data_IF_750175914760
#
_entry.id   IF_750175914760
#
_cell.length_a   1.000
_cell.length_b   1.000
_cell.length_c   1.000
_cell.angle_alpha   90.00
_cell.angle_beta   90.00
_cell.angle_gamma   90.00
#
_symmetry.space_group_name_H-M   'P 1'
#
loop_
_entity.id
_entity.type
_entity.pdbx_description
1 polymer ?
#
# COMPACT_ATOMS: atom_id res chain seq x y z
N UNK A 1 -8.24 -3.42 17.76
CA UNK A 1 -7.19 -3.69 17.04
C UNK A 1 -6.31 -2.37 17.48
N UNK A 2 -4.93 -2.44 17.55
CA UNK A 2 -3.88 -1.62 17.96
C UNK A 2 -3.09 -1.75 17.03
N UNK A 3 -2.36 -0.70 16.45
CA UNK A 3 -1.62 -0.92 15.73
C UNK A 3 -0.37 -0.57 15.92
N UNK A 4 0.99 -1.09 16.68
CA UNK A 4 1.70 -0.60 17.59
C UNK A 4 2.00 0.93 17.16
N UNK A 5 2.35 1.57 18.15
CA UNK A 5 2.76 3.16 18.00
C UNK A 5 4.23 2.88 18.43
N UNK A 6 4.58 2.85 16.67
CA UNK A 6 6.05 3.59 16.84
C UNK A 6 5.98 5.25 16.51
N UNK A 7 5.72 5.77 17.64
CA UNK A 7 5.70 7.28 16.97
C UNK A 7 7.56 7.46 17.24
N UNK A 8 7.83 7.58 16.37
CA UNK A 8 9.40 8.21 16.41
C UNK A 8 8.98 9.51 16.11
N UNK A 9 9.11 10.12 17.15
CA UNK A 9 9.23 11.79 16.99
C UNK A 9 10.50 12.13 16.08
N UNK A 10 10.32 12.56 15.36
CA UNK A 10 11.36 12.85 13.84
C UNK A 10 11.11 12.57 12.65
N UNK A 11 10.13 11.69 12.91
CA UNK A 11 9.84 11.57 11.05
C UNK A 11 9.31 12.88 10.83
N UNK A 12 9.67 13.10 9.51
CA UNK A 12 8.76 14.71 8.61
C UNK A 12 7.43 14.04 8.54
N UNK A 13 6.43 15.08 8.65
CA UNK A 13 5.16 14.79 9.01
C UNK A 13 4.45 13.47 7.71
N UNK A 14 3.75 12.86 8.61
CA UNK A 14 3.75 11.09 7.63
C UNK A 14 2.40 11.16 7.31
N UNK A 15 2.91 11.52 5.88
CA UNK A 15 1.29 11.88 4.47
C UNK A 15 0.97 10.15 3.98
N UNK A 16 -0.02 9.91 3.98
CA UNK A 16 -0.39 9.09 3.67
C UNK A 16 -0.88 8.89 2.22
N UNK A 17 -0.28 8.50 1.00
CA UNK A 17 -0.60 8.42 -0.01
C UNK A 17 -1.55 7.46 -0.34
N UNK A 18 -2.44 7.42 -0.92
CA UNK A 18 -3.13 5.78 -1.06
C UNK A 18 -3.95 5.80 -2.70
N UNK A 19 -5.09 4.69 -3.03
CA UNK A 19 -5.17 4.74 -4.26
C UNK A 19 -6.87 5.58 -4.61
N UNK A 20 -7.64 5.57 -5.32
CA UNK A 20 -8.54 6.44 -5.58
C UNK A 20 -9.78 5.54 -5.47
N UNK A 21 -9.70 4.76 -4.48
CA UNK A 21 -10.82 3.36 -4.76
C UNK A 21 -11.79 4.11 -3.42
N UNK A 22 -13.27 4.16 -3.79
CA UNK A 22 -13.93 4.54 -2.91
C UNK A 22 -14.09 4.02 -1.67
N UNK A 23 -13.58 3.30 -1.16
CA UNK A 23 -13.44 2.29 0.25
C UNK A 23 -12.29 3.53 1.13
N UNK A 24 -11.45 3.80 0.34
CA UNK A 24 -10.37 4.78 0.94
C UNK A 24 -10.70 6.06 1.40
N UNK A 25 -12.47 6.75 0.67
CA UNK A 25 -13.14 7.80 1.16
C UNK A 25 -13.99 7.56 1.62
N UNK A 26 -14.19 6.56 2.59
CA UNK A 26 -15.16 6.29 3.47
C UNK A 26 -15.17 6.92 4.56
N UNK A 27 -16.48 7.44 4.76
CA UNK A 27 -16.34 8.31 6.51
C UNK A 27 -15.40 7.30 7.60
N UNK A 28 -16.18 6.47 8.04
CA UNK A 28 -15.20 5.50 8.68
C UNK A 28 -13.12 5.48 8.57
N UNK A 29 -12.91 5.79 7.45
CA UNK A 29 -11.71 5.49 6.95
C UNK A 29 -11.49 6.58 7.56
N UNK A 30 -11.93 7.80 6.90
CA UNK A 30 -11.15 9.07 7.30
C UNK A 30 -11.47 9.88 8.47
N UNK A 31 -12.29 8.94 9.41
CA UNK A 31 -12.60 8.92 10.86
C UNK A 31 -11.27 8.43 11.89
N UNK A 32 -10.62 7.52 11.14
CA UNK A 32 -9.88 6.23 11.39
C UNK A 32 -8.60 7.40 11.38
N UNK A 33 -8.54 7.88 9.98
CA UNK A 33 -7.02 8.53 10.05
C UNK A 33 -6.57 9.81 10.67
N UNK A 34 -8.04 10.80 10.67
CA UNK A 34 -7.84 11.51 12.48
C UNK A 34 -7.83 11.28 13.17
N UNK A 35 -8.26 10.43 13.92
CA UNK A 35 -7.95 9.81 14.94
C UNK A 35 -6.77 9.24 15.37
N UNK A 36 -5.51 8.94 14.31
CA UNK A 36 -4.41 8.32 14.19
C UNK A 36 -3.56 9.32 13.79
N UNK A 37 -3.91 10.68 13.64
CA UNK A 37 -2.97 11.62 13.46
C UNK A 37 -2.24 11.50 11.88
N UNK A 38 -2.89 10.58 11.16
CA UNK A 38 -2.43 10.06 9.60
C UNK A 38 -3.03 11.19 8.44
N UNK A 39 -2.28 12.31 8.08
CA UNK A 39 -2.47 13.35 6.97
C UNK A 39 -2.44 12.73 5.68
N UNK A 40 -3.72 12.53 4.75
CA UNK A 40 -3.84 11.71 4.08
C UNK A 40 -3.18 13.19 2.66
N UNK A 41 -2.62 12.53 1.55
CA UNK A 41 -2.14 13.42 0.19
C UNK A 41 -3.53 13.49 -0.21
N UNK A 42 -3.95 14.78 -0.53
CA UNK A 42 -4.92 14.99 -1.71
C UNK A 42 -4.51 14.78 -2.98
N UNK A 43 -4.98 13.63 -3.53
CA UNK A 43 -4.64 12.71 -4.95
C UNK A 43 -5.42 13.68 -5.55
N UNK A 44 -4.56 14.31 -6.84
CA UNK A 44 -5.95 14.55 -8.18
C UNK A 44 -6.21 13.06 -8.43
N UNK A 45 -7.53 13.31 -8.81
CA UNK A 45 -8.12 11.74 -9.19
C UNK A 45 -8.09 11.66 -10.89
N UNK A 46 -6.91 12.12 -11.58
CA UNK A 46 -6.73 11.60 -12.67
C UNK A 46 -5.08 11.10 -13.36
N UNK A 47 -4.78 11.34 -12.07
CA UNK A 47 -3.40 10.52 -11.95
C UNK A 47 -2.55 9.25 -11.46
N UNK A 48 -3.27 7.69 -11.81
CA UNK A 48 -2.91 6.89 -11.46
C UNK A 48 -1.34 6.45 -11.25
N UNK A 49 -1.10 7.11 -12.18
CA UNK A 49 0.48 7.01 -12.61
C UNK A 49 1.54 7.56 -11.52
N UNK A 50 0.87 8.27 -10.24
CA UNK A 50 1.78 8.69 -9.39
C UNK A 50 1.32 7.54 -7.78
N UNK A 51 1.10 6.51 -7.81
CA UNK A 51 0.95 6.11 -6.88
C UNK A 51 2.46 4.67 -6.49
N UNK A 52 3.33 5.18 -5.72
CA UNK A 52 3.95 4.67 -5.71
C UNK A 52 3.38 3.16 -5.32
N UNK A 53 2.18 2.79 -4.52
CA UNK A 53 2.05 1.30 -4.54
C UNK A 53 1.50 0.66 -5.84
N UNK A 54 1.49 1.13 -6.99
CA UNK A 54 1.07 0.76 -8.29
C UNK A 54 2.50 0.74 -9.01
N UNK A 55 3.82 1.49 -8.74
CA UNK A 55 4.88 1.02 -9.15
C UNK A 55 5.51 -0.28 -8.18
N UNK A 56 5.15 -0.16 -7.21
CA UNK A 56 5.83 -1.50 -6.39
C UNK A 56 5.10 -2.62 -6.97
N UNK A 57 3.74 -2.63 -7.51
CA UNK A 57 3.00 -3.73 -8.15
C UNK A 57 3.50 -4.30 -9.55
N UNK A 58 3.83 -3.41 -9.98
CA UNK A 58 4.37 -3.48 -11.52
C UNK A 58 5.95 -4.12 -11.18
N UNK A 59 6.73 -3.34 -10.30
CA UNK A 59 8.02 -4.28 -10.01
C UNK A 59 8.07 -5.15 -9.61
N UNK A 60 6.84 -5.97 -8.73
CA UNK A 60 6.71 -6.79 -8.38
C UNK A 60 6.31 -8.15 -9.45
N UNK A 61 5.24 -7.88 -10.67
CA UNK A 61 4.75 -8.15 -11.69
C UNK A 61 5.96 -8.79 -12.27
N UNK A 62 7.09 -7.82 -12.75
CA UNK A 62 8.17 -8.07 -13.42
C UNK A 62 9.05 -9.28 -12.72
N UNK A 63 9.19 -8.53 -11.72
CA UNK A 63 9.98 -9.92 -10.87
C UNK A 63 9.23 -11.59 -11.49
N UNK A 64 8.04 -11.33 -10.85
CA UNK A 64 7.54 -12.73 -10.85
C UNK A 64 7.57 -13.17 -12.32
N UNK A 65 7.50 -12.52 -13.53
CA UNK A 65 7.67 -12.58 -14.94
C UNK A 65 8.83 -12.76 -15.64
N UNK A 66 10.04 -12.11 -15.00
CA UNK A 66 11.38 -12.78 -15.63
C UNK A 66 12.14 -13.72 -14.43
N UNK A 67 11.72 -14.27 -13.03
CA UNK A 67 12.37 -15.27 -12.62
C UNK A 67 12.43 -16.26 -12.67
N UNK A 68 11.81 -16.71 -14.08
CA UNK A 68 11.88 -18.27 -14.99
C UNK A 68 11.21 -18.75 -13.24
N UNK A 69 10.32 -18.66 -12.69
CA UNK A 69 9.54 -19.24 -10.99
C UNK A 69 9.37 -20.18 -12.34
N UNK A 70 10.04 -21.69 -12.37
CA UNK A 70 9.52 -23.03 -12.84
C UNK A 70 8.18 -23.35 -13.17
N UNK A 71 7.28 -23.25 -12.08
CA UNK A 71 6.22 -23.18 -11.72
C UNK A 71 5.63 -21.54 -10.80
N UNK A 72 4.85 -20.88 -11.48
CA UNK A 72 3.84 -19.99 -10.42
C UNK A 72 3.02 -20.62 -9.50
N UNK A 73 3.23 -20.16 -8.04
CA UNK A 73 2.85 -20.50 -7.31
C UNK A 73 1.59 -20.68 -7.33
N UNK A 74 0.98 -22.10 -6.94
CA UNK A 74 -0.75 -22.84 -7.19
C UNK A 74 -1.03 -22.41 -5.91
N UNK A 75 -0.40 -22.43 -5.03
CA UNK A 75 -1.28 -22.20 -3.67
C UNK A 75 -0.62 -20.97 -2.75
N UNK A 76 -1.69 -20.59 -1.87
CA UNK A 76 -1.43 -19.43 -0.85
C UNK A 76 -0.24 -19.72 -0.02
N UNK A 77 0.24 -20.90 0.42
CA UNK A 77 1.27 -20.52 1.59
C UNK A 77 2.52 -20.33 0.15
N UNK A 78 2.31 -21.31 -1.05
CA UNK A 78 3.57 -20.92 -2.27
C UNK A 78 3.98 -19.28 -2.14
N UNK A 79 2.35 -18.49 -2.47
CA UNK A 79 3.00 -17.53 -2.75
C UNK A 79 3.29 -16.65 -1.83
N UNK A 80 2.95 -17.26 -0.38
CA UNK A 80 3.25 -16.38 0.71
C UNK A 80 4.69 -16.45 1.09
N UNK A 81 5.64 -17.59 1.05
CA UNK A 81 7.10 -17.94 0.00
C UNK A 81 7.35 -16.68 -0.87
N UNK A 82 6.49 -17.23 -1.39
CA UNK A 82 7.77 -16.30 -3.03
C UNK A 82 7.52 -14.54 -2.83
N UNK A 83 6.54 -14.22 -1.78
CA UNK A 83 6.68 -12.63 -1.82
C UNK A 83 7.09 -12.17 -0.20
N UNK A 84 7.79 -12.88 0.50
CA UNK A 84 8.73 -12.99 1.72
C UNK A 84 10.35 -12.78 1.13
#
# INVERSE_FOLDING_TARGET
MKFWRFALSGVPDFILMDGNVRLHAAHWVKEYLESEDIHRLDRAARSPDLNPIDHAWDALGNVFANRNLSLPPRTIPGLKTALN
#
